data_IF_563058945583
#
_entry.id   IF_563058945583
#
_cell.length_a   1.000
_cell.length_b   1.000
_cell.length_c   1.000
_cell.angle_alpha   90.00
_cell.angle_beta   90.00
_cell.angle_gamma   90.00
#
_symmetry.space_group_name_H-M   'P 1'
#
loop_
_entity.id
_entity.type
_entity.pdbx_description
1 polymer ?
#
# COMPACT_ATOMS: atom_id res chain seq x y z
N UNK A 1 27.12 7.46 -2.12
CA UNK A 1 26.53 8.08 -3.06
C UNK A 1 25.89 7.71 -3.79
N UNK A 2 24.21 7.82 -2.62
CA UNK A 2 23.31 7.12 -3.34
C UNK A 2 22.47 7.99 -4.68
N UNK A 3 22.63 7.17 -5.68
CA UNK A 3 21.59 7.78 -7.00
C UNK A 3 20.27 7.86 -6.60
N UNK A 4 19.77 8.67 -6.60
CA UNK A 4 18.53 9.37 -6.56
C UNK A 4 17.82 8.76 -7.71
N UNK A 5 17.98 7.43 -7.81
CA UNK A 5 16.47 7.62 -9.37
C UNK A 5 15.70 8.19 -9.04
N UNK A 6 14.99 8.84 -9.79
CA UNK A 6 13.88 9.41 -9.50
C UNK A 6 12.12 7.98 -10.36
N UNK A 7 11.62 7.38 -9.87
CA UNK A 7 10.91 6.84 -10.08
C UNK A 7 9.80 7.59 -10.62
N UNK A 8 9.52 7.04 -12.05
CA UNK A 8 8.36 7.65 -12.93
C UNK A 8 6.79 6.99 -12.31
N UNK A 9 6.15 7.83 -11.84
CA UNK A 9 4.58 7.53 -11.69
C UNK A 9 3.64 8.05 -12.85
N UNK A 10 3.21 7.01 -13.56
CA UNK A 10 2.21 7.41 -14.40
C UNK A 10 0.84 8.06 -14.24
N UNK A 11 0.56 9.33 -14.70
CA UNK A 11 -0.96 9.82 -14.55
C UNK A 11 -1.61 8.77 -14.95
N UNK A 12 -1.64 7.56 -15.85
CA UNK A 12 -2.73 7.02 -15.73
C UNK A 12 -3.10 5.71 -14.83
N UNK A 13 -1.87 5.80 -13.46
CA UNK A 13 -1.55 5.47 -12.43
C UNK A 13 -2.07 6.06 -11.15
N UNK A 14 -2.04 7.08 -11.58
CA UNK A 14 -2.56 8.18 -10.32
C UNK A 14 -4.37 8.13 -10.44
N UNK A 15 -4.63 8.26 -11.69
CA UNK A 15 -6.14 8.34 -12.70
C UNK A 15 -7.05 6.94 -11.60
N UNK A 16 -6.35 6.08 -11.54
CA UNK A 16 -6.46 4.92 -10.96
C UNK A 16 -6.83 4.67 -9.92
N UNK A 17 -5.81 5.42 -9.06
CA UNK A 17 -6.01 6.14 -7.60
C UNK A 17 -6.76 6.30 -6.96
N UNK A 18 -6.95 7.54 -7.99
CA UNK A 18 -8.28 8.64 -7.91
C UNK A 18 -9.68 7.83 -8.06
N UNK A 19 -9.72 7.18 -8.46
CA UNK A 19 -11.08 6.39 -9.17
C UNK A 19 -10.85 5.28 -7.38
N UNK A 20 -10.23 4.70 -7.41
CA UNK A 20 -10.20 3.70 -6.63
C UNK A 20 -10.75 4.36 -4.82
N UNK A 21 -10.15 5.42 -4.80
CA UNK A 21 -10.55 6.67 -3.92
C UNK A 21 -12.15 7.24 -3.86
N UNK A 22 -12.50 6.89 -4.61
CA UNK A 22 -14.11 8.01 -5.20
C UNK A 22 -14.61 7.03 -4.82
N UNK A 23 -13.97 5.51 -4.85
CA UNK A 23 -14.89 4.06 -5.17
C UNK A 23 -15.81 3.73 -4.04
N UNK A 24 -16.62 3.87 -3.19
CA UNK A 24 -17.22 3.28 -1.61
C UNK A 24 -16.90 1.64 -1.99
N UNK A 25 -16.12 1.21 -1.06
CA UNK A 25 -15.65 -0.41 -0.34
C UNK A 25 -16.81 -0.95 -0.12
N UNK A 26 -17.51 -1.77 -0.84
CA UNK A 26 -18.53 -2.74 -0.43
C UNK A 26 -18.10 -4.44 0.48
N UNK A 27 -16.26 -3.94 0.56
CA UNK A 27 -15.77 -4.95 1.52
C UNK A 27 -15.14 -4.47 2.73
N UNK A 28 -14.66 -5.36 3.69
CA UNK A 28 -14.07 -5.00 5.08
C UNK A 28 -12.95 -4.31 4.39
N UNK A 29 -12.26 -4.85 3.34
CA UNK A 29 -10.86 -4.40 3.11
C UNK A 29 -10.78 -4.49 1.28
N UNK A 30 -10.29 -3.36 0.95
CA UNK A 30 -9.48 -2.99 -0.54
C UNK A 30 -8.60 -2.75 -0.44
N UNK A 31 -7.46 -3.39 -1.68
CA UNK A 31 -6.36 -2.43 -1.88
C UNK A 31 -5.97 -2.66 -3.06
N UNK A 32 -4.80 -2.00 -3.45
CA UNK A 32 -4.35 -2.04 -5.43
C UNK A 32 -2.97 -1.80 -4.92
N UNK A 33 -2.25 -3.04 -5.40
CA UNK A 33 -1.14 -3.33 -5.40
C UNK A 33 -0.11 -3.05 -6.40
N UNK A 34 0.91 -1.93 -6.34
CA UNK A 34 1.67 -1.65 -6.91
C UNK A 34 2.92 -1.94 -6.60
N UNK A 35 3.96 -2.27 -8.14
CA UNK A 35 5.78 -2.56 -8.01
C UNK A 35 5.76 -1.57 -8.66
N UNK A 36 7.37 -1.08 -8.70
CA UNK A 36 7.86 -0.53 -9.53
C UNK A 36 9.00 -2.03 -10.36
N UNK A 37 8.61 -1.65 -11.92
CA UNK A 37 9.81 -2.31 -12.87
C UNK A 37 11.12 -2.16 -12.74
N UNK A 38 12.33 -2.40 -12.65
CA UNK A 38 13.27 -1.63 -12.17
C UNK A 38 14.22 -1.48 -13.55
N UNK A 39 13.17 -2.20 -14.90
CA UNK A 39 14.39 -2.01 -15.76
C UNK A 39 13.67 -0.57 -16.71
N UNK A 40 12.39 0.21 -15.94
CA UNK A 40 12.13 1.33 -16.68
C UNK A 40 12.06 1.84 -15.42
N UNK A 41 12.17 2.09 -14.86
CA UNK A 41 12.09 2.75 -13.10
C UNK A 41 10.56 2.88 -13.59
N UNK A 42 10.07 2.61 -13.49
CA UNK A 42 8.24 3.09 -13.20
C UNK A 42 7.18 2.37 -12.69
N UNK A 43 6.49 2.95 -12.03
CA UNK A 43 5.31 2.30 -10.78
C UNK A 43 4.50 1.52 -11.71
N UNK A 44 4.32 0.61 -11.81
CA UNK A 44 2.79 -0.13 -12.51
C UNK A 44 1.91 -0.80 -11.42
N UNK A 45 1.10 -0.77 -11.60
CA UNK A 45 -0.41 -1.59 -10.77
C UNK A 45 -0.13 -2.96 -11.30
N UNK A 46 -0.38 -3.91 -10.19
CA UNK A 46 -0.23 -5.01 -10.37
C UNK A 46 -1.13 -5.69 -10.63
N UNK A 47 -1.99 -5.34 -9.32
CA UNK A 47 -3.59 -6.00 -9.41
C UNK A 47 -4.71 -4.85 -8.20
N UNK A 48 -5.42 -5.16 -8.61
CA UNK A 48 -6.91 -4.27 -7.98
C UNK A 48 -7.50 -5.61 -6.95
N UNK A 49 -7.79 -5.51 -5.95
CA UNK A 49 -8.60 -6.22 -5.10
C UNK A 49 -9.48 -5.93 -4.48
N UNK A 50 -10.76 -6.18 -5.18
CA UNK A 50 -11.71 -4.91 -5.24
C UNK A 50 -13.19 -6.17 -4.04
N UNK A 51 -12.65 -7.37 -4.35
CA UNK A 51 -13.36 -8.40 -3.57
C UNK A 51 -12.87 -9.79 -3.08
N UNK A 52 -13.42 -9.95 -2.20
CA UNK A 52 -12.58 -11.31 -1.72
C UNK A 52 -12.00 -11.54 -0.44
N UNK A 53 -11.28 -10.51 -0.25
CA UNK A 53 -10.60 -9.71 1.10
C UNK A 53 -11.71 -9.73 2.40
N UNK A 54 -11.92 -10.21 3.44
CA UNK A 54 -12.44 -10.28 4.54
C UNK A 54 -11.75 -9.66 5.85
N UNK A 55 -10.41 -10.30 5.67
CA UNK A 55 -9.25 -9.69 7.01
C UNK A 55 -7.77 -9.31 6.23
N UNK A 56 -7.17 -8.79 7.18
CA UNK A 56 -5.85 -8.64 7.05
C UNK A 56 -4.98 -9.76 6.72
N UNK A 57 -5.08 -10.92 6.92
CA UNK A 57 -4.79 -11.76 6.87
C UNK A 57 -4.92 -12.70 5.18
N UNK A 58 -6.13 -11.83 4.72
CA UNK A 58 -6.29 -12.65 3.13
C UNK A 58 -5.39 -11.75 2.21
N UNK A 59 -5.36 -10.20 2.93
CA UNK A 59 -4.45 -9.26 2.30
C UNK A 59 -2.95 -10.09 1.59
N UNK A 60 -2.32 -10.35 3.54
CA UNK A 60 -1.10 -10.21 3.45
C UNK A 60 -0.82 -11.79 2.10
N UNK A 61 -1.66 -12.80 2.16
CA UNK A 61 -1.75 -14.10 1.34
C UNK A 61 -1.51 -13.79 0.09
N UNK A 62 -1.98 -12.72 -0.50
CA UNK A 62 -1.68 -12.20 -1.68
C UNK A 62 -0.33 -11.17 -2.62
N UNK A 63 0.64 -11.26 -0.57
CA UNK A 63 1.42 -10.32 -1.17
C UNK A 63 2.79 -11.48 -1.35
N UNK A 64 3.90 -11.05 -2.06
CA UNK A 64 5.21 -11.74 -2.02
C UNK A 64 6.06 -11.88 -1.03
N UNK A 65 6.62 -12.91 -0.61
CA UNK A 65 7.11 -12.95 0.58
C UNK A 65 8.55 -12.18 0.21
N UNK A 66 9.17 -12.28 -0.75
CA UNK A 66 10.48 -11.84 -1.07
C UNK A 66 11.19 -10.82 -2.13
N UNK A 67 10.27 -9.42 -1.72
CA UNK A 67 10.21 -8.70 -2.64
C UNK A 67 8.97 -7.52 -2.17
N UNK A 68 9.31 -6.28 -1.68
CA UNK A 68 8.45 -5.14 -1.82
C UNK A 68 7.77 -4.82 -2.46
N UNK A 69 6.46 -4.00 -1.83
CA UNK A 69 5.07 -3.76 -2.83
C UNK A 69 4.61 -2.59 -1.74
N UNK A 70 4.03 -1.53 -3.05
CA UNK A 70 3.50 -0.35 -2.39
C UNK A 70 1.85 -0.87 -2.63
N UNK A 71 1.03 -0.33 -1.28
CA UNK A 71 -0.25 -0.91 -1.84
C UNK A 71 -0.83 0.44 -0.92
N UNK A 72 -2.47 0.36 -1.78
CA UNK A 72 -3.16 1.63 -1.33
C UNK A 72 -4.15 1.10 -0.61
N UNK A 73 -4.12 0.70 0.51
CA UNK A 73 -5.40 0.13 0.88
C UNK A 73 -6.38 0.73 1.61
N UNK A 74 -8.20 0.46 1.92
CA UNK A 74 -9.30 1.07 2.21
C UNK A 74 -9.52 -0.14 2.95
N UNK A 75 -9.43 0.58 4.43
CA UNK A 75 -9.58 -0.81 5.53
C UNK A 75 -11.07 0.10 6.51
N UNK A 76 -12.36 -0.59 6.29
CA UNK A 76 -13.17 -0.44 7.59
C UNK A 76 -12.60 -0.49 9.06
N UNK A 77 -12.68 0.14 9.74
CA UNK A 77 -12.14 0.70 11.43
C UNK A 77 -13.33 0.67 11.62
N UNK A 78 -13.78 0.17 12.63
CA UNK A 78 -14.85 0.26 13.74
C UNK A 78 -14.00 1.24 14.97
N UNK A 79 -14.45 2.21 15.62
CA UNK A 79 -14.26 2.86 16.57
C UNK A 79 -14.80 2.50 17.82
N UNK A 80 -14.19 2.34 18.78
CA UNK A 80 -14.28 2.17 20.48
C UNK A 80 -16.06 3.33 20.47
N UNK A 81 -16.09 4.10 19.80
CA UNK A 81 -17.11 5.03 20.52
C UNK A 81 -18.53 4.88 18.92
N UNK A 82 -18.48 3.51 18.72
CA UNK A 82 -19.35 2.95 17.73
C UNK A 82 -19.45 3.99 16.31
N UNK A 83 -18.06 4.92 15.98
CA UNK A 83 -18.26 4.84 14.58
C UNK A 83 -17.70 3.97 13.44
N UNK A 84 -17.53 4.36 12.50
CA UNK A 84 -17.42 3.55 11.39
C UNK A 84 -16.48 4.08 10.07
N UNK A 85 -15.64 3.96 9.42
CA UNK A 85 -14.72 5.08 9.00
C UNK A 85 -13.88 4.07 8.04
N UNK A 86 -13.34 4.48 7.29
CA UNK A 86 -12.88 3.97 5.81
C UNK A 86 -11.73 4.68 5.47
N UNK A 87 -10.94 4.98 6.22
CA UNK A 87 -9.09 5.12 6.32
C UNK A 87 -8.70 4.73 5.22
N UNK A 88 -8.14 5.59 4.08
CA UNK A 88 -7.37 5.38 2.94
C UNK A 88 -5.77 5.41 3.21
N UNK A 89 -4.92 4.52 2.96
CA UNK A 89 -3.51 4.37 3.76
C UNK A 89 -2.61 3.94 2.81
N UNK A 90 -1.66 4.45 2.29
CA UNK A 90 -0.36 3.73 1.75
C UNK A 90 0.26 2.90 3.05
N UNK A 91 0.23 1.27 2.28
CA UNK A 91 1.07 0.20 3.31
C UNK A 91 2.17 0.21 2.45
N UNK A 92 3.71 0.04 2.62
CA UNK A 92 4.73 0.13 2.16
C UNK A 92 4.90 -1.41 2.83
N UNK A 93 4.83 -2.51 2.02
CA UNK A 93 5.50 -3.79 2.25
C UNK A 93 6.85 -4.44 2.13
N UNK A 94 7.54 -4.72 2.79
CA UNK A 94 9.23 -4.49 2.43
C UNK A 94 9.64 -5.77 3.64
N UNK A 95 9.50 -7.12 2.74
CA UNK A 95 9.93 -8.79 4.07
C UNK A 95 11.42 -8.77 3.95
N UNK A 96 11.67 -9.10 5.42
CA UNK A 96 13.39 -9.26 5.76
C UNK A 96 14.29 -9.45 4.31
N UNK A 97 13.83 -10.95 3.98
CA UNK A 97 14.24 -11.65 2.40
C UNK A 97 14.09 -10.98 1.48
N UNK A 98 13.38 -9.49 1.32
CA UNK A 98 13.33 -8.72 0.05
C UNK A 98 14.87 -8.47 0.08
N UNK A 99 15.51 -8.49 -1.28
CA UNK A 99 16.66 -7.89 -1.32
C UNK A 99 17.08 -6.36 -1.21
N UNK A 100 18.27 -6.19 -0.76
CA UNK A 100 18.93 -5.03 -0.27
C UNK A 100 18.51 -3.61 -1.47
N UNK A 101 19.21 -3.70 -2.72
CA UNK A 101 18.31 -3.07 -3.67
C UNK A 101 17.22 -2.54 -4.13
N UNK A 102 16.43 -3.70 -3.41
CA UNK A 102 14.72 -3.64 -3.89
C UNK A 102 14.21 -2.89 -2.80
N UNK A 103 14.52 -2.98 -1.46
CA UNK A 103 14.64 -2.07 -0.23
C UNK A 103 14.94 -0.98 -0.36
N UNK A 104 16.18 -0.85 -0.81
CA UNK A 104 16.20 0.83 -1.26
C UNK A 104 15.81 1.05 -2.16
N UNK A 105 15.75 0.78 -3.58
CA UNK A 105 14.51 1.41 -4.87
C UNK A 105 13.22 2.02 -3.91
N UNK A 106 12.37 1.04 -3.30
CA UNK A 106 11.33 0.83 -3.16
C UNK A 106 10.94 2.14 -1.64
N UNK A 107 11.91 2.31 -0.80
CA UNK A 107 12.06 2.97 0.37
C UNK A 107 12.48 4.88 -0.33
N UNK A 108 13.12 4.44 -1.12
CA UNK A 108 13.63 5.89 -1.91
C UNK A 108 12.07 6.67 -2.90
N UNK A 109 10.98 5.72 -3.52
CA UNK A 109 9.87 6.18 -3.98
C UNK A 109 8.97 6.13 -3.14
N UNK A 110 8.81 5.69 -2.26
CA UNK A 110 7.45 5.90 -1.13
C UNK A 110 7.77 7.11 -0.69
N UNK A 111 7.90 8.37 -0.32
CA UNK A 111 7.59 10.05 -0.36
C UNK A 111 7.16 10.30 -1.48
N UNK A 112 7.56 9.85 -2.49
CA UNK A 112 7.12 10.72 -3.98
C UNK A 112 5.84 9.93 -4.51
N UNK A 113 5.66 9.12 -3.72
CA UNK A 113 4.66 8.00 -4.42
C UNK A 113 3.12 8.80 -3.47
N UNK A 114 3.94 8.62 -2.67
CA UNK A 114 2.70 8.89 -0.99
C UNK A 114 2.31 10.59 -1.57
N UNK A 115 2.89 11.49 -1.98
CA UNK A 115 2.61 12.66 -2.48
C UNK A 115 2.09 12.67 -3.63
N UNK A 116 2.23 12.19 -4.75
CA UNK A 116 1.56 11.88 -6.26
C UNK A 116 0.20 11.62 -5.67
N UNK A 117 0.34 10.03 -5.23
CA UNK A 117 -0.85 9.52 -4.92
C UNK A 117 -2.27 10.58 -3.66
N UNK A 118 -1.90 11.74 -3.07
CA UNK A 118 -2.24 12.33 -2.27
C UNK A 118 -2.98 12.08 -0.99
N UNK A 119 -2.01 10.58 -0.65
CA UNK A 119 -2.27 10.01 0.74
C UNK A 119 -1.40 10.61 1.77
N UNK A 120 -2.28 10.92 2.61
CA UNK A 120 -1.20 11.50 3.97
C UNK A 120 -0.90 10.68 5.24
N UNK A 121 -1.54 9.06 5.03
CA UNK A 121 -0.73 8.34 6.06
C UNK A 121 -0.44 6.77 5.41
N UNK A 122 1.17 6.60 6.28
CA UNK A 122 1.69 5.70 5.29
C UNK A 122 1.83 4.32 6.90
N UNK A 123 2.34 3.56 6.10
CA UNK A 123 2.53 2.26 7.44
C UNK A 123 2.85 1.61 6.84
N UNK A 124 4.80 1.32 7.24
CA UNK A 124 5.29 0.86 6.85
C UNK A 124 5.51 -1.01 7.40
N UNK A 125 5.66 -2.29 7.00
CA UNK A 125 5.85 -3.25 7.10
C UNK A 125 6.45 -4.08 6.82
N UNK A 126 8.11 -4.16 7.11
CA UNK A 126 9.13 -4.72 7.13
C UNK A 126 9.12 -6.18 7.87
N UNK A 127 8.78 -6.44 9.00
CA UNK A 127 9.02 -8.08 9.75
C UNK A 127 8.06 -9.32 8.87
N UNK A 128 7.27 -8.29 7.45
CA UNK A 128 6.34 -9.11 6.81
C UNK A 128 5.00 -9.90 7.79
N UNK A 129 4.72 -9.08 8.85
CA UNK A 129 3.48 -9.48 9.58
C UNK A 129 3.18 -8.35 9.76
N UNK A 130 2.00 -7.72 9.36
CA UNK A 130 0.47 -7.04 9.61
C UNK A 130 -0.71 -7.71 10.18
N UNK A 131 -1.04 -7.33 11.60
CA UNK A 131 -2.83 -7.85 12.14
C UNK A 131 -3.70 -6.92 11.97
N UNK A 132 -4.54 -7.16 12.31
CA UNK A 132 -5.96 -6.25 12.18
C UNK A 132 -6.01 -5.20 13.63
N UNK A 133 -4.94 -5.73 15.02
CA UNK A 133 -5.06 -5.04 16.04
C UNK A 133 -3.83 -4.09 15.68
N UNK A 134 -3.02 -3.93 15.02
CA UNK A 134 -1.77 -3.01 14.77
C UNK A 134 -2.26 -1.95 13.64
N UNK A 135 -3.14 -2.08 12.60
CA UNK A 135 -3.77 -1.44 12.06
C UNK A 135 -4.89 -0.46 12.52
N UNK A 136 -5.19 -1.18 13.55
CA UNK A 136 -6.45 -0.32 14.89
C UNK A 136 -5.92 0.91 14.93
N UNK A 137 -4.63 0.27 16.01
CA UNK A 137 -3.76 1.40 16.44
C UNK A 137 -3.45 2.49 16.26
N UNK A 138 -2.56 1.81 14.57
CA UNK A 138 -2.27 2.65 13.94
C UNK A 138 -3.27 3.96 12.94
N UNK A 139 -3.95 4.01 12.98
CA UNK A 139 -5.73 4.69 12.16
C UNK A 139 -5.94 4.71 13.00
N UNK A 140 -5.79 4.77 14.33
CA UNK A 140 -6.91 5.47 16.00
C UNK A 140 -7.85 4.88 16.23
N UNK A 141 -8.38 3.88 16.17
CA UNK A 141 -9.47 3.41 16.68
C UNK A 141 -9.13 2.69 18.76
#
# INVERSE_FOLDING_TARGET
MASSSTIDIPSTLLQSVRKFRLTPSKVPISAQIFKIDKKSLTLQLEETLSTGLSSVEDLVEQLPENSPRFLIVNYKLQHHDGRVSYPLFLLYWAPQTSSLEQSTLYASALSNFAAKADIGKVIDVRDGEISAKHLDERLGA
#
